data_IF_362099314110
#
_entry.id   IF_362099314110
#
_cell.length_a   1.000
_cell.length_b   1.000
_cell.length_c   1.000
_cell.angle_alpha   90.00
_cell.angle_beta   90.00
_cell.angle_gamma   90.00
#
_symmetry.space_group_name_H-M   'P 1'
#
loop_
_entity.id
_entity.type
_entity.pdbx_description
1 polymer ?
#
# COMPACT_ATOMS: atom_id res chain seq x y z
N UNK A 1 -19.61 -5.94 -17.67
CA UNK A 1 -20.58 -6.81 -17.14
C UNK A 1 -20.69 -8.01 -17.27
N UNK A 2 -21.06 -8.18 -18.74
CA UNK A 2 -20.38 -10.11 -18.87
C UNK A 2 -19.22 -10.64 -18.49
N UNK A 3 -18.03 -10.21 -18.22
CA UNK A 3 -17.33 -10.76 -17.53
C UNK A 3 -17.51 -11.09 -16.32
N UNK A 4 -17.71 -10.10 -15.41
CA UNK A 4 -18.21 -10.32 -14.04
C UNK A 4 -19.24 -11.73 -14.00
N UNK A 5 -20.03 -11.92 -14.46
CA UNK A 5 -21.08 -12.73 -14.48
C UNK A 5 -20.35 -14.49 -14.81
N UNK A 6 -19.33 -14.34 -15.39
CA UNK A 6 -18.77 -15.54 -15.66
C UNK A 6 -17.44 -16.22 -14.46
N UNK A 7 -17.12 -15.41 -13.85
CA UNK A 7 -16.16 -15.57 -12.77
C UNK A 7 -16.33 -15.90 -11.48
N UNK A 8 -18.32 -15.34 -11.48
CA UNK A 8 -18.89 -15.72 -9.87
C UNK A 8 -19.78 -16.80 -10.27
N UNK A 9 -20.30 -18.00 -11.48
CA UNK A 9 -21.21 -18.52 -11.45
C UNK A 9 -20.53 -19.88 -11.30
N UNK A 10 -19.59 -20.30 -10.18
CA UNK A 10 -19.31 -21.02 -9.17
C UNK A 10 -20.23 -21.34 -8.21
N UNK A 11 -20.10 -20.31 -7.22
CA UNK A 11 -20.56 -20.44 -6.18
C UNK A 11 -20.75 -19.50 -5.10
N UNK A 12 -21.26 -18.23 -5.91
CA UNK A 12 -21.80 -17.31 -5.31
C UNK A 12 -23.36 -16.97 -5.71
N UNK A 13 -24.41 -17.27 -4.86
CA UNK A 13 -25.83 -17.11 -4.86
C UNK A 13 -25.67 -15.58 -3.84
N UNK A 14 -25.64 -14.51 -4.92
CA UNK A 14 -25.64 -13.08 -4.43
C UNK A 14 -27.51 -13.12 -4.26
N UNK A 15 -28.19 -13.15 -3.02
CA UNK A 15 -29.36 -12.94 -2.85
C UNK A 15 -29.67 -11.50 -3.46
N UNK A 16 -30.71 -11.54 -4.73
CA UNK A 16 -30.81 -10.35 -4.89
C UNK A 16 -32.25 -9.55 -4.32
N UNK A 17 -31.56 -8.67 -3.67
CA UNK A 17 -33.08 -7.51 -2.84
C UNK A 17 -33.45 -6.94 -3.84
N UNK A 18 -34.86 -7.15 -3.97
CA UNK A 18 -35.84 -5.94 -4.53
C UNK A 18 -35.06 -4.55 -4.61
N UNK A 19 -34.79 -4.23 -5.32
CA UNK A 19 -33.64 -2.70 -5.32
C UNK A 19 -32.50 -2.42 -5.85
N UNK A 20 -31.65 -4.24 -6.06
CA UNK A 20 -30.33 -4.02 -6.76
C UNK A 20 -28.87 -3.53 -5.63
N UNK A 21 -29.02 -3.89 -4.53
CA UNK A 21 -28.28 -3.39 -3.40
C UNK A 21 -27.53 -4.49 -3.46
N UNK A 22 -25.96 -5.00 -4.11
CA UNK A 22 -25.31 -5.78 -4.00
C UNK A 22 -24.73 -5.97 -2.33
N UNK A 23 -25.16 -7.02 -1.52
CA UNK A 23 -23.92 -6.43 -0.27
C UNK A 23 -23.23 -7.48 -0.81
N UNK A 24 -21.84 -6.91 -0.67
CA UNK A 24 -20.31 -7.53 -0.73
C UNK A 24 -20.65 -8.34 0.06
N UNK A 25 -19.82 -9.63 -0.06
CA UNK A 25 -18.96 -10.29 0.99
C UNK A 25 -17.77 -9.43 1.73
N UNK A 26 -17.55 -10.08 3.14
CA UNK A 26 -16.96 -9.47 3.81
C UNK A 26 -15.06 -9.63 3.29
N UNK A 27 -14.55 -8.36 3.39
CA UNK A 27 -13.15 -8.47 2.64
C UNK A 27 -11.72 -8.47 3.80
N UNK A 28 -11.06 -9.77 3.79
CA UNK A 28 -9.99 -9.66 4.23
C UNK A 28 -8.35 -9.13 3.24
N UNK A 29 -8.23 -8.33 3.29
CA UNK A 29 -7.30 -7.33 2.59
C UNK A 29 -5.25 -7.22 3.21
N UNK A 30 -4.66 -8.07 2.68
CA UNK A 30 -3.32 -7.94 3.09
C UNK A 30 -2.54 -7.04 2.17
N UNK A 31 -1.84 -6.62 3.26
CA UNK A 31 -1.24 -5.40 3.32
C UNK A 31 0.55 -5.47 3.50
N UNK A 32 1.21 -4.83 2.44
CA UNK A 32 2.89 -4.68 2.76
C UNK A 32 3.08 -3.65 3.43
N UNK A 33 2.37 -2.75 3.95
CA UNK A 33 2.51 -1.50 4.59
C UNK A 33 1.82 -1.36 5.89
N UNK A 34 2.29 -0.95 6.75
CA UNK A 34 1.44 -0.21 8.06
C UNK A 34 0.04 0.64 7.12
N UNK A 35 -1.16 0.23 8.41
CA UNK A 35 -2.41 1.27 7.90
C UNK A 35 -2.17 3.14 8.46
N UNK A 36 -1.80 2.97 9.14
CA UNK A 36 -1.54 4.48 10.10
C UNK A 36 -0.63 5.29 9.72
N UNK A 37 0.22 4.75 8.00
CA UNK A 37 1.15 5.73 7.73
C UNK A 37 0.24 7.36 7.67
N UNK A 38 1.40 8.02 8.08
CA UNK A 38 1.34 9.67 7.59
C UNK A 38 0.47 10.13 5.94
N UNK A 39 0.97 9.34 4.95
CA UNK A 39 1.10 9.33 3.82
C UNK A 39 -0.33 8.28 3.35
N UNK A 40 -1.61 8.76 3.54
CA UNK A 40 -2.75 7.40 3.08
C UNK A 40 -2.47 7.39 1.57
N UNK A 41 -2.44 5.93 1.37
CA UNK A 41 -2.52 5.52 -0.49
C UNK A 41 -3.78 5.16 -0.86
N UNK A 42 -3.74 4.62 -2.09
CA UNK A 42 -5.05 4.02 -2.49
C UNK A 42 -5.94 2.89 -1.61
N UNK A 43 -4.72 2.27 -1.49
CA UNK A 43 -5.17 1.45 0.20
C UNK A 43 -6.42 1.54 0.82
N UNK A 44 -6.03 2.78 1.86
CA UNK A 44 -6.76 3.36 2.54
C UNK A 44 -7.85 4.03 2.34
N UNK A 45 -7.80 4.59 1.40
CA UNK A 45 -9.02 5.63 0.21
C UNK A 45 -10.02 4.25 0.17
N UNK A 46 -9.38 3.27 -0.56
CA UNK A 46 -10.42 2.18 -1.37
C UNK A 46 -11.11 1.53 0.03
N UNK A 47 -10.47 0.69 0.84
CA UNK A 47 -10.67 -0.03 2.04
C UNK A 47 -12.05 0.74 3.11
N UNK A 48 -11.72 1.94 3.06
CA UNK A 48 -12.37 2.99 3.88
C UNK A 48 -13.68 2.83 3.58
N UNK A 49 -13.87 3.31 1.66
CA UNK A 49 -14.77 3.15 1.53
C UNK A 49 -15.81 1.47 1.10
N UNK A 50 -15.06 0.25 1.28
CA UNK A 50 -15.41 -0.78 1.16
C UNK A 50 -16.36 -0.60 2.66
N UNK A 51 -15.45 -0.20 3.24
CA UNK A 51 -16.41 -0.15 5.11
C UNK A 51 -17.26 0.04 5.76
N UNK A 52 -17.66 1.03 4.07
CA UNK A 52 -19.31 1.25 4.14
C UNK A 52 -20.13 0.60 3.65
N UNK A 53 -19.52 -0.40 3.33
CA UNK A 53 -20.89 -1.34 2.58
C UNK A 53 -20.90 -3.02 3.00
N UNK A 54 -19.39 -3.29 3.35
CA UNK A 54 -19.23 -4.36 4.48
C UNK A 54 -18.17 -4.46 5.31
N UNK A 55 -18.02 -5.26 5.68
CA UNK A 55 -17.01 -5.53 6.56
C UNK A 55 -16.01 -5.86 6.25
N UNK A 56 -14.88 -5.00 6.53
CA UNK A 56 -13.55 -4.97 5.94
C UNK A 56 -12.35 -5.30 7.33
N UNK A 57 -11.53 -5.99 7.24
CA UNK A 57 -10.25 -6.37 7.84
C UNK A 57 -8.71 -6.15 6.64
N UNK A 58 -8.00 -5.73 7.75
CA UNK A 58 -6.50 -5.41 6.79
C UNK A 58 -5.25 -6.02 8.10
N UNK A 59 -4.78 -7.27 7.03
CA UNK A 59 -3.62 -7.61 7.76
C UNK A 59 -2.34 -6.40 7.38
N UNK A 60 -1.81 -6.21 8.35
CA UNK A 60 -0.32 -5.59 7.91
C UNK A 60 0.85 -6.50 8.45
N UNK A 61 1.90 -5.80 8.02
CA UNK A 61 3.17 -6.77 7.03
C UNK A 61 3.30 -6.73 9.03
N UNK A 62 3.97 -8.30 9.04
CA UNK A 62 4.49 -8.62 10.64
C UNK A 62 5.66 -7.68 10.80
N UNK A 63 5.32 -6.99 11.78
CA UNK A 63 6.52 -6.27 13.01
C UNK A 63 7.85 -7.32 13.53
N UNK A 64 9.10 -7.42 13.29
CA UNK A 64 9.95 -8.09 13.90
C UNK A 64 9.82 -7.79 15.78
N UNK A 65 10.06 -9.01 16.43
CA UNK A 65 10.05 -8.94 17.75
C UNK A 65 11.21 -8.28 18.27
N UNK A 66 12.26 -8.92 17.90
CA UNK A 66 13.32 -8.61 18.49
C UNK A 66 13.49 -7.28 17.82
N UNK A 67 13.69 -6.86 16.69
CA UNK A 67 13.64 -5.42 15.96
C UNK A 67 13.66 -4.44 17.04
N UNK A 68 12.47 -4.71 18.23
CA UNK A 68 11.72 -3.45 19.17
C UNK A 68 13.44 -3.24 19.97
N UNK A 69 14.08 -4.31 20.36
CA UNK A 69 15.10 -4.01 21.37
C UNK A 69 16.24 -2.80 20.77
N UNK A 70 16.07 -2.88 19.54
CA UNK A 70 17.57 -2.22 18.85
C UNK A 70 17.22 -0.78 18.24
N UNK A 71 16.07 -0.27 19.29
CA UNK A 71 16.78 1.46 18.85
C UNK A 71 15.71 2.42 17.38
N UNK A 72 15.38 1.26 16.24
CA UNK A 72 14.90 2.03 15.16
C UNK A 72 13.94 2.26 14.95
N UNK A 73 12.79 1.76 15.95
CA UNK A 73 11.37 1.30 15.20
C UNK A 73 10.11 2.45 16.76
N UNK A 74 9.57 3.94 15.53
CA UNK A 74 8.71 3.87 16.44
C UNK A 74 7.11 3.12 16.37
N UNK A 75 7.78 1.85 16.40
CA UNK A 75 6.75 0.53 16.56
C UNK A 75 6.50 0.26 17.91
N UNK A 76 7.38 0.89 18.75
CA UNK A 76 7.19 0.48 20.46
C UNK A 76 5.91 -0.08 20.74
N UNK A 77 4.89 1.22 20.35
CA UNK A 77 3.50 1.13 21.14
C UNK A 77 2.43 0.58 20.60
N UNK A 78 2.58 -0.11 19.38
CA UNK A 78 1.24 -0.74 18.44
C UNK A 78 1.01 -1.35 19.25
N UNK A 79 -0.18 -2.22 19.23
CA UNK A 79 -0.88 -3.22 19.98
C UNK A 79 -0.92 -4.30 19.45
N UNK A 80 -0.41 -5.26 19.44
CA UNK A 80 -0.34 -6.93 18.73
C UNK A 80 -1.66 -7.43 18.89
N UNK A 81 -2.12 -7.63 17.64
CA UNK A 81 -3.39 -8.09 17.09
C UNK A 81 -4.22 -7.27 16.48
N UNK A 82 -5.52 -7.75 17.10
CA UNK A 82 -6.34 -6.89 16.30
C UNK A 82 -7.11 -5.67 16.99
N UNK A 83 -7.41 -4.83 16.40
CA UNK A 83 -7.49 -3.55 16.65
C UNK A 83 -8.62 -2.66 15.87
N UNK A 84 -8.73 -1.23 16.39
CA UNK A 84 -10.13 -1.12 14.60
C UNK A 84 -9.68 0.73 14.52
N UNK A 85 -10.10 1.06 13.18
CA UNK A 85 -9.93 2.40 12.93
C UNK A 85 -11.11 2.39 12.13
N UNK A 86 -11.98 3.45 12.66
CA UNK A 86 -13.25 3.72 12.42
C UNK A 86 -14.43 2.30 12.16
N UNK A 87 -14.48 1.67 10.77
CA UNK A 87 -15.22 0.61 10.57
C UNK A 87 -13.97 -0.50 10.41
N UNK A 88 -13.13 -0.21 10.07
CA UNK A 88 -11.75 -1.13 9.65
C UNK A 88 -11.28 -1.91 10.59
N UNK A 89 -11.45 -3.55 10.51
CA UNK A 89 -10.26 -4.02 11.66
C UNK A 89 -9.06 -4.14 11.14
N UNK A 90 -7.75 -4.27 11.92
CA UNK A 90 -6.35 -4.29 11.45
C UNK A 90 -6.26 -4.90 12.44
N UNK A 91 -5.52 -6.33 11.83
CA UNK A 91 -4.64 -7.08 12.62
C UNK A 91 -3.15 -7.22 12.47
N UNK A 92 -2.69 -6.84 13.04
CA UNK A 92 -1.10 -6.05 13.23
C UNK A 92 -0.34 -7.56 13.78
N UNK A 93 0.14 -8.67 12.75
CA UNK A 93 1.35 -9.53 12.60
C UNK A 93 2.39 -9.21 13.26
N UNK A 94 3.01 -10.19 13.95
CA UNK A 94 4.43 -10.49 14.53
C UNK A 94 5.16 -11.15 13.95
N UNK A 95 6.95 -11.19 14.12
CA UNK A 95 7.52 -12.31 13.29
C UNK A 95 8.87 -12.13 14.88
N UNK A 96 9.09 -13.48 15.04
CA UNK A 96 10.12 -13.94 16.43
C UNK A 96 11.35 -14.02 16.02
N UNK A 97 11.86 -14.20 14.13
CA UNK A 97 12.60 -14.06 13.34
C UNK A 97 13.19 -12.84 13.00
N UNK A 98 14.31 -12.16 13.81
CA UNK A 98 14.70 -11.06 12.99
C UNK A 98 14.76 -10.81 11.07
N UNK A 99 14.33 -10.05 10.54
CA UNK A 99 14.59 -10.49 9.11
C UNK A 99 15.80 -10.18 8.22
N UNK A 100 17.21 -9.88 8.84
CA UNK A 100 18.67 -10.18 8.57
C UNK A 100 18.75 -11.80 8.16
N UNK A 101 18.37 -12.42 9.60
CA UNK A 101 18.73 -13.90 9.73
C UNK A 101 16.98 -14.76 8.67
N UNK A 102 16.37 -14.30 8.17
CA UNK A 102 15.41 -15.04 7.51
C UNK A 102 15.83 -14.73 6.43
N UNK A 103 16.63 -13.72 6.37
CA UNK A 103 17.26 -13.81 4.48
C UNK A 103 18.52 -14.26 4.06
N UNK A 104 18.55 -14.93 5.41
CA UNK A 104 20.47 -15.89 5.27
C UNK A 104 20.13 -17.05 5.13
N UNK A 105 18.96 -17.61 5.17
CA UNK A 105 18.82 -19.32 5.30
C UNK A 105 17.16 -19.60 4.58
N UNK A 106 17.44 -19.95 3.55
CA UNK A 106 16.21 -21.04 2.83
C UNK A 106 14.91 -21.55 3.79
N UNK A 107 15.61 -22.28 4.66
CA UNK A 107 14.70 -23.12 5.85
C UNK A 107 14.42 -22.03 6.97
N UNK A 108 14.86 -20.95 7.01
CA UNK A 108 14.25 -20.27 7.96
C UNK A 108 13.15 -19.16 7.15
N UNK A 109 13.50 -18.76 5.92
CA UNK A 109 12.56 -18.19 5.39
C UNK A 109 11.26 -19.00 5.34
N UNK A 110 11.47 -20.24 4.68
CA UNK A 110 9.93 -21.05 4.52
C UNK A 110 9.54 -21.51 6.35
N UNK A 111 10.34 -21.65 7.16
CA UNK A 111 9.45 -21.89 8.16
C UNK A 111 9.14 -20.81 8.72
N UNK A 112 9.35 -19.63 8.81
CA UNK A 112 8.68 -17.60 9.07
C UNK A 112 7.59 -17.91 7.80
N UNK A 113 7.52 -17.91 6.82
CA UNK A 113 6.59 -17.50 5.78
C UNK A 113 5.27 -18.70 6.62
N UNK A 114 5.69 -19.78 6.52
CA UNK A 114 4.61 -21.20 6.84
C UNK A 114 3.52 -20.61 8.51
N UNK A 115 4.62 -20.52 9.25
CA UNK A 115 4.44 -19.33 10.50
C UNK A 115 3.68 -18.25 10.94
N UNK A 116 3.58 -17.70 9.59
CA UNK A 116 3.35 -16.60 9.16
C UNK A 116 1.72 -16.51 8.54
N UNK A 117 1.79 -17.33 7.81
CA UNK A 117 0.20 -18.00 7.21
C UNK A 117 -0.67 -18.60 7.87
N UNK A 118 0.26 -19.24 8.43
CA UNK A 118 -0.79 -20.38 9.91
C UNK A 118 -1.31 -19.03 10.57
N UNK A 119 -0.69 -18.13 11.18
CA UNK A 119 -1.22 -17.20 12.63
C UNK A 119 -2.32 -15.98 11.73
N UNK A 120 -1.92 -15.93 10.28
CA UNK A 120 -3.19 -14.84 9.49
C UNK A 120 -4.29 -15.27 9.51
N UNK A 121 -3.98 -16.51 8.96
CA UNK A 121 -5.20 -17.52 8.77
C UNK A 121 -5.97 -18.18 10.11
N UNK A 122 -5.43 -18.21 11.21
CA UNK A 122 -5.92 -18.14 13.16
C UNK A 122 -6.58 -16.43 13.05
N UNK A 123 -6.28 -15.95 12.63
CA UNK A 123 -6.68 -14.34 12.51
C UNK A 123 -8.08 -14.35 12.26
N UNK A 124 -7.86 -14.78 10.63
CA UNK A 124 -9.15 -14.13 9.83
C UNK A 124 -9.60 -15.26 10.12
N UNK A 125 -10.14 -16.43 10.68
CA UNK A 125 -10.85 -17.18 11.32
C UNK A 125 -11.66 -17.22 12.35
N UNK A 126 -10.99 -16.14 13.41
CA UNK A 126 -11.84 -15.72 14.45
C UNK A 126 -12.79 -14.66 14.11
N UNK A 127 -12.71 -14.05 12.67
CA UNK A 127 -13.51 -13.08 12.52
C UNK A 127 -15.11 -13.62 12.29
N UNK A 128 -15.05 -15.26 12.02
CA UNK A 128 -16.22 -16.10 11.92
C UNK A 128 -17.09 -15.32 10.45
N UNK A 129 -15.81 -15.44 9.61
CA UNK A 129 -16.72 -14.76 8.07
C UNK A 129 -16.69 -15.92 7.11
N UNK A 130 -17.71 -16.33 6.51
CA UNK A 130 -18.20 -16.87 5.80
C UNK A 130 -17.24 -16.12 4.07
N UNK A 131 -17.28 -17.22 3.23
CA UNK A 131 -16.45 -17.30 1.83
C UNK A 131 -16.11 -15.62 1.88
N UNK A 132 -14.95 -14.88 2.93
CA UNK A 132 -14.37 -13.86 2.26
C UNK A 132 -13.91 -13.47 0.90
N UNK A 133 -14.19 -12.00 0.23
CA UNK A 133 -12.80 -11.37 -0.46
C UNK A 133 -11.87 -11.57 0.17
N UNK A 134 -10.25 -12.25 -0.74
CA UNK A 134 -9.13 -11.83 -0.48
C UNK A 134 -8.83 -11.19 -1.44
N UNK A 135 -7.99 -9.57 -0.50
CA UNK A 135 -8.04 -8.60 -1.45
C UNK A 135 -6.35 -8.72 -1.33
N UNK A 136 -5.39 -8.68 -2.53
CA UNK A 136 -3.99 -8.60 -1.75
C UNK A 136 -3.25 -6.99 -2.48
N UNK A 137 -2.51 -6.47 -1.73
CA UNK A 137 -2.00 -5.47 -2.23
C UNK A 137 0.00 -5.40 -1.82
N UNK A 138 -0.25 -7.24 -1.82
CA UNK A 138 2.05 -7.37 -1.50
C UNK A 138 1.62 -8.62 -2.72
N UNK A 139 3.16 -8.55 -3.35
CA UNK A 139 3.20 -9.74 -4.07
C UNK A 139 3.66 -10.78 -3.52
N UNK A 140 4.16 -10.46 -2.12
CA UNK A 140 4.67 -11.62 -1.20
C UNK A 140 3.17 -12.90 -0.70
N UNK A 141 2.09 -12.26 -1.27
CA UNK A 141 0.61 -12.93 -1.10
C UNK A 141 0.19 -14.02 -1.71
N UNK A 142 0.90 -14.68 -2.29
CA UNK A 142 0.57 -16.03 -3.19
C UNK A 142 0.58 -17.04 -2.52
N UNK A 143 1.20 -17.22 -1.29
CA UNK A 143 1.10 -18.76 -0.53
C UNK A 143 -0.21 -18.18 -0.19
N UNK A 144 -0.47 -17.34 0.59
CA UNK A 144 -2.08 -17.16 1.61
C UNK A 144 -3.58 -17.22 0.50
N UNK A 145 -3.34 -17.50 -0.96
CA UNK A 145 -4.28 -17.79 -1.82
C UNK A 145 -5.20 -19.40 -1.44
N UNK A 146 -6.02 -19.17 -1.16
CA UNK A 146 -7.08 -20.20 -0.72
C UNK A 146 -6.91 -20.49 0.53
N UNK A 147 -6.13 -19.58 1.59
CA UNK A 147 -6.02 -19.93 2.72
C UNK A 147 -7.19 -19.34 4.01
N UNK A 148 -8.00 -18.21 3.59
CA UNK A 148 -9.46 -17.84 3.93
C UNK A 148 -10.60 -19.11 3.55
N UNK A 149 -10.46 -19.66 2.49
CA UNK A 149 -12.18 -20.27 2.32
C UNK A 149 -12.69 -18.91 1.30
N UNK A 150 -11.78 -18.42 0.85
CA UNK A 150 -12.30 -17.01 -0.21
C UNK A 150 -13.25 -17.39 -1.28
N UNK A 151 -13.94 -16.46 -1.60
CA UNK A 151 -15.54 -16.44 -2.56
C UNK A 151 -14.63 -15.64 -4.01
N UNK A 152 -13.38 -15.25 -3.70
CA UNK A 152 -12.64 -14.50 -4.81
C UNK A 152 -11.43 -14.10 -4.12
N UNK A 153 -10.47 -14.26 -4.91
CA UNK A 153 -9.30 -13.69 -5.04
C UNK A 153 -8.74 -12.32 -6.01
N UNK A 154 -8.28 -11.54 -5.04
CA UNK A 154 -8.43 -9.80 -6.09
C UNK A 154 -6.25 -9.59 -5.97
N UNK A 155 -5.75 -9.72 -6.67
CA UNK A 155 -4.44 -8.71 -6.64
C UNK A 155 -4.70 -7.69 -7.25
N UNK A 156 -4.23 -6.17 -6.37
CA UNK A 156 -3.92 -5.55 -6.88
C UNK A 156 -2.78 -4.79 -6.86
N UNK A 157 -2.20 -4.76 -8.22
CA UNK A 157 -0.81 -4.42 -8.60
C UNK A 157 -0.97 -2.72 -8.68
N UNK A 158 -0.08 -2.16 -7.51
CA UNK A 158 0.10 -0.75 -7.42
C UNK A 158 1.03 -0.22 -8.22
N UNK A 159 1.94 -0.26 -7.80
CA UNK A 159 3.37 -0.51 -8.15
C UNK A 159 4.37 -1.74 -9.19
N UNK A 160 5.49 -0.78 -10.03
CA UNK A 160 6.58 -1.98 -10.48
C UNK A 160 7.46 -2.46 -9.50
N UNK A 161 7.13 -2.93 -8.41
CA UNK A 161 7.85 -3.78 -7.27
C UNK A 161 9.53 -4.45 -8.30
N UNK A 162 9.71 -5.20 -9.16
CA UNK A 162 10.88 -4.93 -9.87
C UNK A 162 11.65 -3.71 -10.47
N UNK A 163 10.86 -2.44 -10.17
CA UNK A 163 11.66 -1.59 -10.29
C UNK A 163 11.94 -0.69 -9.55
N UNK A 164 10.95 -0.83 -8.39
CA UNK A 164 11.22 -0.19 -6.82
C UNK A 164 12.46 -1.11 -5.98
N UNK A 165 11.94 -1.94 -6.47
CA UNK A 165 13.39 -3.12 -5.47
C UNK A 165 14.87 -2.50 -6.38
N UNK A 166 14.89 -2.38 -7.52
CA UNK A 166 16.41 -1.74 -8.08
C UNK A 166 16.29 -0.63 -7.93
N UNK A 167 15.85 0.47 -7.21
CA UNK A 167 16.28 1.93 -6.79
C UNK A 167 16.55 1.38 -4.96
N UNK A 168 16.20 0.46 -4.24
CA UNK A 168 16.19 0.57 -3.03
C UNK A 168 17.40 -0.61 -2.59
N UNK A 169 17.92 -0.69 -3.35
CA UNK A 169 19.20 -1.64 -2.82
C UNK A 169 18.24 -2.89 -2.43
N UNK A 170 17.52 -3.70 -2.45
CA UNK A 170 17.22 -5.25 -2.00
C UNK A 170 17.71 -6.03 -2.60
N UNK A 171 18.59 -6.81 -1.35
CA UNK A 171 19.32 -8.35 -2.44
C UNK A 171 18.21 -9.07 -3.38
N UNK A 172 19.35 -9.35 -4.45
CA UNK A 172 18.71 -10.00 -5.35
C UNK A 172 18.42 -11.48 -5.29
N UNK A 173 18.78 -12.20 -3.74
CA UNK A 173 17.83 -13.59 -3.32
C UNK A 173 16.31 -13.45 -2.88
N UNK A 174 16.20 -12.16 -2.10
CA UNK A 174 14.58 -11.65 -2.20
C UNK A 174 14.10 -11.57 -3.35
N UNK A 175 14.68 -10.36 -4.19
CA UNK A 175 13.98 -10.11 -4.79
C UNK A 175 13.29 -11.34 -6.13
N UNK A 176 14.01 -12.45 -6.62
CA UNK A 176 14.11 -13.18 -7.15
C UNK A 176 12.56 -14.53 -6.27
N UNK A 177 12.53 -14.17 -4.99
CA UNK A 177 11.44 -14.80 -4.61
C UNK A 177 9.86 -14.22 -4.78
N UNK A 178 10.22 -12.93 -4.50
CA UNK A 178 9.00 -11.97 -4.64
C UNK A 178 8.41 -11.94 -5.87
N UNK A 179 9.44 -12.10 -7.28
CA UNK A 179 9.26 -12.17 -8.38
C UNK A 179 8.24 -13.20 -9.09
N UNK A 180 8.40 -14.38 -8.00
CA UNK A 180 8.20 -16.30 -8.83
C UNK A 180 6.57 -15.78 -7.44
N UNK A 181 6.65 -15.22 -6.42
CA UNK A 181 5.25 -15.17 -5.81
C UNK A 181 4.46 -14.49 -6.34
N UNK A 182 4.85 -12.99 -6.62
CA UNK A 182 3.83 -12.12 -8.11
C UNK A 182 3.39 -12.31 -9.25
N UNK A 183 4.33 -13.34 -9.99
CA UNK A 183 3.86 -14.06 -11.07
C UNK A 183 2.97 -15.51 -10.61
N UNK A 184 2.94 -16.20 -9.86
CA UNK A 184 1.96 -16.94 -8.86
C UNK A 184 0.68 -16.46 -8.46
N UNK A 185 0.38 -15.16 -8.02
CA UNK A 185 -0.84 -14.52 -7.29
C UNK A 185 -1.17 -13.76 -8.87
N UNK A 186 -0.14 -13.26 -9.51
CA UNK A 186 -1.46 -12.84 -10.92
C UNK A 186 -1.77 -13.68 -11.90
N UNK A 187 -1.09 -15.18 -11.83
CA UNK A 187 -1.62 -16.10 -12.86
C UNK A 187 -3.35 -16.74 -12.05
N UNK A 188 -3.04 -17.34 -10.42
CA UNK A 188 -3.64 -17.52 -9.94
C UNK A 188 -4.73 -16.79 -9.32
N UNK A 189 -4.81 -15.64 -9.11
CA UNK A 189 -6.10 -14.74 -8.93
C UNK A 189 -6.88 -14.58 -9.19
N UNK A 190 -8.27 -14.45 -9.19
CA UNK A 190 -9.75 -15.00 -9.87
C UNK A 190 -9.52 -13.17 -10.33
N UNK A 191 -9.46 -12.07 -10.18
CA UNK A 191 -9.35 -10.93 -11.05
C UNK A 191 -7.47 -10.34 -10.64
N UNK A 192 -7.43 -9.48 -11.25
CA UNK A 192 -5.85 -8.70 -11.02
C UNK A 192 -6.70 -7.39 -12.05
N UNK A 193 -6.21 -6.40 -10.40
CA UNK A 193 -6.66 -4.85 -11.08
C UNK A 193 -5.07 -4.01 -10.84
N UNK A 194 -4.17 -3.51 -11.65
CA UNK A 194 -3.22 -2.88 -12.29
C UNK A 194 -3.69 -1.04 -12.47
N UNK A 195 -2.90 -0.09 -11.65
CA UNK A 195 -3.24 0.81 -11.96
C UNK A 195 -2.39 1.75 -13.03
N UNK A 196 -1.39 1.32 -13.62
CA UNK A 196 -0.68 1.98 -14.66
C UNK A 196 -0.87 0.81 -16.15
N UNK A 197 -0.79 1.80 -17.45
CA UNK A 197 -0.52 0.52 -18.44
C UNK A 197 0.45 -0.24 -19.22
N UNK A 198 1.50 0.03 -18.19
CA UNK A 198 2.66 -0.81 -18.24
C UNK A 198 2.91 -1.66 -17.51
N UNK A 199 1.54 -1.95 -16.20
CA UNK A 199 1.73 -3.15 -15.55
C UNK A 199 0.24 -4.27 -16.34
N UNK A 200 -0.31 -3.28 -16.66
CA UNK A 200 -1.52 -4.01 -17.96
C UNK A 200 -0.92 -4.52 -19.22
N UNK A 201 0.26 -4.22 -19.70
CA UNK A 201 0.95 -4.72 -20.63
C UNK A 201 1.80 -5.59 -20.50
N UNK A 202 2.41 -5.74 -19.18
CA UNK A 202 3.57 -6.73 -18.07
C UNK A 202 2.55 -8.10 -18.34
N UNK A 203 1.33 -7.55 -17.65
CA UNK A 203 0.67 -8.90 -16.58
C UNK A 203 -0.65 -9.44 -17.37
N UNK A 204 -1.29 -8.63 -17.92
CA UNK A 204 -2.30 -9.07 -19.47
C UNK A 204 -1.90 -10.33 -19.85
N UNK A 205 -1.25 -11.01 -20.56
CA UNK A 205 -1.16 -12.26 -21.30
C UNK A 205 -0.72 -13.23 -19.87
N UNK A 206 -1.04 -13.04 -19.01
CA UNK A 206 -0.50 -13.85 -17.99
C UNK A 206 -2.06 -14.60 -16.95
N UNK A 207 -2.76 -13.02 -16.62
CA UNK A 207 -4.37 -13.42 -16.52
C UNK A 207 -5.24 -12.52 -17.35
N UNK A 208 -6.63 -13.51 -17.94
CA UNK A 208 -7.35 -12.63 -19.00
C UNK A 208 -8.32 -11.83 -17.81
N UNK A 209 -8.54 -11.99 -16.98
CA UNK A 209 -9.09 -11.13 -15.88
C UNK A 209 -8.19 -10.03 -15.33
N UNK A 210 -7.56 -9.63 -16.23
CA UNK A 210 -6.83 -8.01 -15.92
C UNK A 210 -7.64 -6.70 -16.24
N UNK A 211 -7.80 -5.95 -15.25
CA UNK A 211 -8.82 -4.78 -15.61
C UNK A 211 -7.74 -3.48 -14.88
N UNK A 212 -7.08 -2.56 -16.03
CA UNK A 212 -6.94 -1.11 -15.55
C UNK A 212 -7.28 -0.49 -15.32
N UNK A 213 -7.06 0.03 -13.74
CA UNK A 213 -7.98 1.12 -12.83
C UNK A 213 -6.65 2.11 -12.56
N UNK A 214 -6.70 2.91 -13.22
CA UNK A 214 -5.73 4.04 -12.90
C UNK A 214 -5.94 4.64 -10.89
N UNK A 215 -4.97 4.92 -10.27
CA UNK A 215 -5.38 5.46 -8.87
C UNK A 215 -6.13 6.95 -9.76
N UNK A 216 -7.15 7.35 -8.50
CA UNK A 216 -7.90 8.48 -8.43
C UNK A 216 -7.85 9.43 -7.26
N UNK A 217 -8.05 10.53 -7.48
CA UNK A 217 -7.86 11.57 -6.17
C UNK A 217 -9.72 11.47 -5.73
N UNK A 218 -9.25 11.90 -4.21
CA UNK A 218 -10.69 12.61 -3.78
C UNK A 218 -11.41 13.98 -4.19
N UNK A 219 -11.78 13.86 -5.38
CA UNK A 219 -12.49 14.75 -5.71
C UNK A 219 -13.53 16.32 -5.00
N UNK A 220 -13.86 15.89 -4.32
CA UNK A 220 -15.20 16.36 -3.41
C UNK A 220 -13.31 17.34 -2.14
N UNK A 221 -13.00 16.85 -2.24
CA UNK A 221 -11.61 16.85 -1.38
C UNK A 221 -10.97 18.19 -2.04
N UNK A 222 -10.30 17.89 -3.12
CA UNK A 222 -9.73 18.75 -3.55
C UNK A 222 -10.32 19.99 -4.67
N UNK A 223 -11.65 19.60 -4.79
CA UNK A 223 -12.42 20.52 -5.33
C UNK A 223 -12.66 21.89 -4.61
N UNK A 224 -12.91 21.33 -3.15
CA UNK A 224 -12.78 23.09 -1.58
C UNK A 224 -11.72 23.58 -1.87
N UNK A 225 -10.39 23.52 -2.78
CA UNK A 225 -9.27 23.92 -3.08
C UNK A 225 -9.71 25.22 -3.67
N UNK A 226 -10.96 25.08 -4.96
CA UNK A 226 -10.90 26.38 -6.18
C UNK A 226 -12.13 26.62 -5.70
N UNK A 227 -12.23 26.71 -4.00
CA UNK A 227 -13.31 27.69 -3.44
C UNK A 227 -12.40 28.62 -2.43
N UNK A 228 -13.03 30.09 -2.81
CA UNK A 228 -11.93 31.08 -2.12
C UNK A 228 -11.91 30.81 -0.39
N UNK A 229 -10.75 30.71 0.62
CA UNK A 229 -10.73 30.14 1.13
C UNK A 229 -9.82 31.19 2.07
N UNK A 230 -9.66 30.89 3.28
CA UNK A 230 -8.12 31.51 4.13
C UNK A 230 -6.99 30.99 3.76
N UNK A 231 -6.13 31.91 3.11
CA UNK A 231 -4.71 30.84 2.95
C UNK A 231 -3.94 30.32 3.82
N UNK A 232 -3.27 29.01 4.20
CA UNK A 232 -2.64 28.84 5.22
C UNK A 232 -1.71 29.88 5.74
N UNK A 233 -1.79 29.51 6.78
CA UNK A 233 -0.02 31.17 7.17
C UNK A 233 1.12 30.54 6.66
N UNK A 234 1.25 29.50 6.80
CA UNK A 234 2.74 29.27 6.49
C UNK A 234 3.01 29.73 4.63
N UNK A 235 1.99 29.32 3.64
CA UNK A 235 2.03 30.06 2.48
C UNK A 235 1.51 31.48 2.23
N UNK A 236 1.30 31.82 3.27
CA UNK A 236 0.81 33.17 3.12
C UNK A 236 2.44 34.23 3.30
N UNK A 237 2.99 34.02 4.03
CA UNK A 237 4.29 34.14 4.11
C UNK A 237 5.43 34.03 3.19
N UNK A 238 5.24 33.08 2.00
CA UNK A 238 6.05 32.91 0.84
C UNK A 238 5.59 33.88 -0.27
N UNK A 239 6.45 34.34 -0.81
CA UNK A 239 5.72 35.79 -1.83
C UNK A 239 5.45 34.61 -2.91
N UNK A 240 4.97 35.18 -4.06
CA UNK A 240 4.00 34.88 -5.14
C UNK A 240 5.02 34.92 -6.35
N UNK A 241 5.20 34.23 -7.51
CA UNK A 241 4.88 33.31 -7.92
C UNK A 241 5.10 31.98 -7.39
N UNK A 242 4.62 30.71 -6.55
CA UNK A 242 4.70 29.42 -6.07
C UNK A 242 4.54 28.33 -6.97
N UNK A 243 5.64 27.68 -6.63
CA UNK A 243 5.43 25.86 -7.74
C UNK A 243 5.81 25.41 -6.23
N UNK A 244 4.33 24.60 -5.93
CA UNK A 244 4.15 23.54 -5.04
C UNK A 244 4.67 22.00 -5.58
N UNK A 245 5.14 21.51 -5.11
CA UNK A 245 5.16 19.86 -4.84
C UNK A 245 4.67 19.36 -3.62
N UNK A 246 3.62 18.64 -3.28
CA UNK A 246 3.25 17.67 -2.27
C UNK A 246 3.64 15.92 -2.50
N UNK A 247 4.16 15.96 -1.48
CA UNK A 247 4.21 13.73 -1.48
C UNK A 247 5.75 13.92 -0.54
N UNK A 248 5.91 12.50 -0.49
CA UNK A 248 6.98 12.19 0.53
C UNK A 248 8.64 12.50 -0.43
N UNK A 249 9.38 13.46 0.21
CA UNK A 249 10.37 14.15 0.08
C UNK A 249 11.60 12.54 -0.03
N UNK A 250 11.45 12.08 -0.97
CA UNK A 250 12.90 10.92 -0.71
C UNK A 250 13.32 11.05 -2.16
N UNK A 251 14.97 11.12 -2.13
CA UNK A 251 15.93 10.76 -3.13
C UNK A 251 15.64 10.09 -4.68
N UNK A 252 15.13 9.04 -4.02
CA UNK A 252 14.78 8.15 -5.34
C UNK A 252 13.61 8.45 -6.12
N UNK A 253 12.88 9.49 -5.46
CA UNK A 253 11.40 10.00 -6.07
C UNK A 253 11.92 11.86 -6.29
N UNK A 254 12.06 12.15 -5.78
CA UNK A 254 12.45 13.36 -6.15
C UNK A 254 14.11 13.71 -6.73
N UNK A 255 13.97 14.68 -7.86
CA UNK A 255 15.37 15.10 -8.58
C UNK A 255 15.56 16.23 -7.90
N UNK A 256 16.40 16.10 -6.66
CA UNK A 256 16.82 17.30 -6.19
C UNK A 256 17.35 18.29 -6.64
N UNK A 257 18.41 17.87 -7.48
CA UNK A 257 19.31 18.96 -8.41
C UNK A 257 18.95 19.23 -9.56
N UNK A 258 17.65 18.71 -10.00
CA UNK A 258 17.06 19.21 -10.94
C UNK A 258 15.94 20.56 -10.20
N UNK A 259 15.01 20.19 -9.17
CA UNK A 259 14.64 21.65 -8.60
C UNK A 259 15.60 22.50 -8.02
N UNK A 260 16.62 22.10 -7.91
CA UNK A 260 18.03 23.26 -7.38
C UNK A 260 18.38 24.17 -8.84
N UNK A 261 18.55 23.70 -10.10
CA UNK A 261 18.96 24.10 -10.96
C UNK A 261 17.65 24.78 -11.54
N UNK A 262 16.44 24.42 -11.26
CA UNK A 262 15.05 25.67 -12.09
C UNK A 262 15.27 26.60 -10.90
N UNK A 263 15.23 26.32 -9.63
CA UNK A 263 15.35 27.83 -8.38
C UNK A 263 16.47 28.47 -9.01
N UNK A 264 17.55 28.17 -9.63
CA UNK A 264 18.74 29.07 -9.59
C UNK A 264 18.01 29.79 -11.46
N UNK A 265 17.52 29.16 -11.92
CA UNK A 265 17.30 29.93 -13.39
C UNK A 265 16.21 30.74 -13.22
N UNK A 266 15.34 30.22 -11.88
CA UNK A 266 13.87 31.05 -11.66
C UNK A 266 14.07 31.78 -10.25
N UNK A 267 14.92 33.11 -9.89
CA UNK A 267 15.02 33.33 -8.73
C UNK A 267 13.87 34.05 -8.28
N UNK A 268 13.03 34.52 -8.64
CA UNK A 268 11.90 35.39 -8.68
C UNK A 268 10.36 34.04 -7.99
N UNK A 269 10.76 32.72 -8.75
CA UNK A 269 9.72 31.64 -8.16
C UNK A 269 10.03 30.92 -6.86
N UNK A 270 9.26 30.74 -6.03
CA UNK A 270 9.32 29.95 -4.76
C UNK A 270 8.70 28.80 -5.07
N UNK A 271 9.45 27.80 -4.70
CA UNK A 271 9.74 26.00 -4.65
C UNK A 271 9.11 25.64 -3.24
N UNK A 272 8.09 25.81 -2.93
CA UNK A 272 7.19 24.86 -2.00
C UNK A 272 7.00 23.68 -1.68
N UNK A 273 7.64 22.79 -0.85
CA UNK A 273 7.60 21.35 -0.89
C UNK A 273 7.02 21.11 0.51
N UNK A 274 5.76 20.09 0.47
CA UNK A 274 5.04 19.67 1.77
C UNK A 274 5.03 18.35 1.40
N UNK A 275 5.55 17.90 2.60
CA UNK A 275 5.73 16.55 3.18
C UNK A 275 6.86 15.61 3.44
N UNK A 276 6.66 14.09 3.87
CA UNK A 276 7.57 13.55 4.92
C UNK A 276 8.74 13.56 4.39
N UNK A 277 9.91 13.53 4.79
CA UNK A 277 10.96 13.49 4.48
C UNK A 277 11.70 12.03 5.02
N UNK A 278 12.48 11.08 4.11
CA UNK A 278 13.12 10.02 3.76
C UNK A 278 12.01 8.76 4.38
N UNK A 279 10.86 8.89 4.17
CA UNK A 279 9.95 7.73 4.76
C UNK A 279 9.83 6.73 3.85
N UNK A 280 10.99 6.36 2.66
CA UNK A 280 11.01 5.22 1.71
C UNK A 280 12.15 4.88 1.81
N UNK A 281 13.45 5.65 2.43
CA UNK A 281 14.82 5.53 2.19
C UNK A 281 15.74 4.93 3.49
N UNK A 282 15.92 3.98 3.92
CA UNK A 282 16.09 3.75 5.28
C UNK A 282 18.03 4.26 5.27
N UNK A 283 18.29 5.04 3.91
CA UNK A 283 20.05 5.66 3.60
C UNK A 283 19.22 7.38 3.49
N UNK A 284 18.29 7.96 3.22
CA UNK A 284 17.85 9.39 3.22
C UNK A 284 18.75 9.86 4.36
N UNK A 285 19.33 11.00 3.87
CA UNK A 285 20.19 11.63 4.39
C UNK A 285 18.61 12.85 5.08
N UNK A 286 18.89 12.97 6.34
CA UNK A 286 18.17 13.62 6.94
C UNK A 286 18.38 15.26 6.78
N UNK A 287 19.23 15.69 6.64
CA UNK A 287 20.54 16.66 6.28
C UNK A 287 20.10 17.05 4.39
N UNK A 288 19.02 17.27 4.39
CA UNK A 288 18.55 18.31 2.77
C UNK A 288 19.36 19.40 3.04
N UNK A 289 20.05 20.04 1.65
CA UNK A 289 20.61 20.92 1.71
C UNK A 289 19.87 21.97 1.55
N UNK A 290 20.04 22.97 2.64
CA UNK A 290 19.13 24.46 2.70
C UNK A 290 19.56 25.35 1.41
N UNK A 291 18.66 25.09 0.42
CA UNK A 291 19.35 25.88 -0.62
C UNK A 291 18.79 27.27 -0.33
N UNK A 292 18.75 28.24 -0.42
CA UNK A 292 18.29 29.55 -0.36
C UNK A 292 17.25 29.74 -1.08
N UNK A 293 15.49 29.70 0.24
CA UNK A 293 14.24 29.31 -0.74
C UNK A 293 13.42 28.35 -0.45
N UNK A 294 14.33 27.21 0.09
CA UNK A 294 13.69 26.31 0.81
C UNK A 294 13.60 26.50 2.44
N UNK A 295 11.79 26.45 2.89
CA UNK A 295 11.86 26.12 4.24
C UNK A 295 11.35 25.03 4.15
N UNK A 296 12.21 23.95 4.96
CA UNK A 296 11.68 22.53 5.90
C UNK A 296 11.18 22.70 6.94
N UNK A 297 9.89 22.80 7.69
CA UNK A 297 9.65 22.55 8.35
C UNK A 297 8.92 21.15 9.03
N UNK A 298 10.31 20.27 9.88
CA UNK A 298 9.21 19.12 10.42
C UNK A 298 8.51 18.94 11.89
N UNK A 299 7.08 18.68 11.05
CA UNK A 299 6.00 18.27 12.60
C UNK A 299 6.66 17.09 13.11
#
# INVERSE_FOLDING_TARGET
MLAWNRAVSGHWSGKRIEGEVYVLPPIVCISNMEWDSSLPTNRQHLMRRFAQRTSVAIVETPLPVLGSFIGHSRSRTRARGWRRDGDVRIFQAWDWVPYPLVRRSNVLSRLTDRAFRERITAAVNMLEWSAPIAWFYTPNGGDLLGAFGECLSVYHCVDDYDASARYTGFHRTAMYSEKKQEATLVRSADLVVVTAPQLASRWGPVNPHLHLLPNVADTTLFRSALEDGPEHPLLASIPEPRVGYVGALDAYKVNYSLMEEAARLLPDVHFVCVGPVGVGDRTARTDLPQIGGFALERE
#
